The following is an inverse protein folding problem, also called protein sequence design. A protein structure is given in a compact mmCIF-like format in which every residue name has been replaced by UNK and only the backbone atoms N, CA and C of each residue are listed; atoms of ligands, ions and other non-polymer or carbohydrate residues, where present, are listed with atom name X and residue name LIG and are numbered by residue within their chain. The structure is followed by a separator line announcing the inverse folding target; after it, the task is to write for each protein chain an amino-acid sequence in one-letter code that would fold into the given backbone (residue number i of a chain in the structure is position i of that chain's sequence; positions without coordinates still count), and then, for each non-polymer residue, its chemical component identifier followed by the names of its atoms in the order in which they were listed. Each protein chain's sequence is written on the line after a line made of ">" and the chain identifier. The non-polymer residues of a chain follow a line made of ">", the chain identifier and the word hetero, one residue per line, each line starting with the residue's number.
data_IF_257621237687
#
_entry.id   IF_257621237687
#
_cell.length_a   1.000
_cell.length_b   1.000
_cell.length_c   1.000
_cell.angle_alpha   90.00
_cell.angle_beta   90.00
_cell.angle_gamma   90.00
#
_symmetry.space_group_name_H-M   'P 1'
#
loop_
_entity.id
_entity.type
_entity.pdbx_description
1 polymer ?
#
# COMPACT_ATOMS: atom_id res chain seq x y z
N UNK A 1 -0.94 -7.63 12.89
CA UNK A 1 -2.30 -6.54 12.40
C UNK A 1 -2.67 -5.90 11.10
N UNK A 2 -3.60 -5.75 10.57
CA UNK A 2 -4.12 -5.55 9.06
C UNK A 2 -4.32 -3.71 9.19
N UNK A 3 -4.24 -3.91 7.76
CA UNK A 3 -4.20 -2.38 7.60
C UNK A 3 -5.00 -1.97 6.34
N UNK A 4 -6.30 -1.39 6.22
CA UNK A 4 -6.92 -1.20 4.31
C UNK A 4 -6.44 0.15 4.08
N UNK A 5 -5.69 0.09 3.08
CA UNK A 5 -5.47 1.32 2.06
C UNK A 5 -6.28 2.05 1.69
N UNK A 6 -6.42 3.18 2.03
CA UNK A 6 -7.94 3.99 0.95
C UNK A 6 -7.32 5.01 0.06
N UNK A 7 -6.01 5.52 0.16
CA UNK A 7 -5.83 6.70 -0.32
C UNK A 7 -4.28 6.83 -0.71
N UNK A 8 -3.95 7.18 -1.72
CA UNK A 8 -2.47 7.20 -2.04
C UNK A 8 -2.22 8.69 -2.94
N UNK A 9 -0.97 9.47 -2.26
CA UNK A 9 -0.35 10.08 -2.67
C UNK A 9 0.97 10.35 -3.64
N UNK A 10 0.95 10.54 -5.04
CA UNK A 10 2.03 10.74 -5.56
C UNK A 10 2.86 11.80 -5.79
N UNK A 11 3.63 11.84 -5.95
CA UNK A 11 4.70 12.69 -6.28
C UNK A 11 5.63 12.63 -7.89
N UNK A 12 5.58 13.52 -8.89
CA UNK A 12 6.43 13.03 -10.24
C UNK A 12 6.10 12.42 -10.60
N UNK A 13 4.81 11.14 -10.95
CA UNK A 13 4.60 10.72 -11.93
C UNK A 13 3.38 9.35 -11.38
N UNK A 14 3.15 8.57 -12.37
CA UNK A 14 1.40 7.71 -12.06
C UNK A 14 2.05 6.88 -11.84
N UNK A 15 2.91 6.08 -11.75
CA UNK A 15 3.79 4.80 -11.14
C UNK A 15 3.47 4.62 -9.89
N UNK A 16 3.83 2.84 -9.56
CA UNK A 16 4.07 2.38 -7.69
C UNK A 16 5.04 2.89 -7.34
N UNK A 17 6.06 3.29 -7.62
CA UNK A 17 7.63 3.56 -7.04
C UNK A 17 7.14 5.23 -6.94
N UNK A 18 6.51 5.99 -7.97
CA UNK A 18 6.26 7.58 -7.04
C UNK A 18 5.28 7.43 -5.76
N UNK A 19 4.67 6.48 -5.21
CA UNK A 19 3.61 7.19 -4.21
C UNK A 19 4.55 7.02 -3.06
N UNK A 20 4.39 7.98 -2.46
CA UNK A 20 5.22 8.57 -1.45
C UNK A 20 3.97 8.71 0.23
N UNK A 21 3.13 8.50 -0.05
CA UNK A 21 2.58 8.55 1.17
C UNK A 21 1.14 7.94 0.83
N UNK A 22 0.59 7.14 1.88
CA UNK A 22 -0.87 6.43 1.76
C UNK A 22 -1.44 6.63 3.28
N UNK A 23 -3.35 6.88 2.70
CA UNK A 23 -3.67 6.94 4.09
C UNK A 23 -4.25 5.65 4.02
N UNK A 24 -4.47 5.07 5.54
CA UNK A 24 -5.05 3.88 5.88
C UNK A 24 -5.81 3.98 7.06
N UNK A 25 -7.04 2.94 6.86
CA UNK A 25 -7.78 2.44 8.46
C UNK A 25 -7.32 0.92 8.62
N UNK A 26 -7.25 1.62 10.28
CA UNK A 26 -7.46 -0.47 11.16
C UNK A 26 -9.10 -1.03 10.65
N UNK A 27 -9.46 -2.22 10.32
CA UNK A 27 -10.39 -2.38 10.69
C UNK A 27 -11.05 -2.50 11.79
N UNK A 28 -10.24 -2.90 12.60
CA UNK A 28 -10.54 -3.73 14.08
C UNK A 28 -10.87 -3.09 15.16
N UNK A 29 -10.08 -1.77 15.11
CA UNK A 29 -10.21 -0.60 16.03
C UNK A 29 -11.27 0.95 15.05
N UNK A 30 -10.99 0.85 13.93
CA UNK A 30 -11.34 1.89 13.36
C UNK A 30 -10.50 2.80 13.14
N UNK A 31 -9.59 3.07 13.66
CA UNK A 31 -8.02 4.31 13.54
C UNK A 31 -7.63 4.26 12.56
N UNK A 32 -8.20 5.74 12.18
CA UNK A 32 -7.17 5.70 10.69
C UNK A 32 -5.74 6.46 10.78
N UNK A 33 -4.76 6.73 9.77
CA UNK A 33 -3.69 7.60 9.48
C UNK A 33 -3.17 7.52 8.44
N UNK A 34 -2.19 8.46 8.28
CA UNK A 34 -1.57 8.75 7.41
C UNK A 34 0.00 8.37 7.63
N UNK A 35 0.78 7.53 6.24
CA UNK A 35 2.22 6.82 6.60
C UNK A 35 2.96 7.37 5.45
N UNK A 36 3.99 7.73 5.43
CA UNK A 36 4.84 7.16 4.58
C UNK A 36 5.13 5.59 3.56
N UNK A 37 5.49 5.32 2.48
CA UNK A 37 5.63 4.46 1.82
C UNK A 37 6.46 3.51 2.85
N UNK A 38 7.92 3.96 3.20
CA UNK A 38 9.37 3.63 3.72
C UNK A 38 8.22 3.10 5.21
N UNK A 39 7.36 3.83 6.14
CA UNK A 39 6.94 3.54 6.81
C UNK A 39 6.09 2.06 7.25
N UNK A 40 5.44 1.93 5.84
CA UNK A 40 4.77 0.86 5.88
C UNK A 40 5.27 -0.32 5.14
N UNK A 41 6.31 0.06 5.29
CA UNK A 41 7.48 -0.81 4.12
C UNK A 41 8.09 -1.76 5.36
N UNK A 42 8.65 -0.83 6.17
CA UNK A 42 9.21 -1.10 7.70
C UNK A 42 8.11 -2.05 8.46
N UNK A 43 7.47 -1.57 8.82
CA UNK A 43 6.24 -2.19 9.51
C UNK A 43 5.79 -3.34 9.07
N UNK A 44 5.89 -3.96 7.90
CA UNK A 44 5.07 -5.45 6.90
C UNK A 44 6.33 -5.91 6.91
N UNK A 45 7.72 -5.58 6.92
CA UNK A 45 9.56 -6.13 6.92
C UNK A 45 9.49 -6.90 8.28
N UNK A 46 9.19 -5.44 9.20
CA UNK A 46 9.83 -5.81 10.77
C UNK A 46 8.91 -6.27 11.36
N UNK A 47 7.30 -5.95 11.86
CA UNK A 47 6.24 -6.21 12.79
C UNK A 47 5.14 -7.17 12.25
N UNK A 48 5.68 -8.03 11.42
CA UNK A 48 4.52 -8.95 10.23
C UNK A 48 3.03 -8.23 10.40
N UNK A 49 2.87 -7.16 9.84
CA UNK A 49 2.69 -5.72 9.33
C UNK A 49 1.65 -6.55 7.96
N UNK A 50 0.13 -6.32 7.77
CA UNK A 50 -0.35 -6.79 6.45
C UNK A 50 -1.46 -5.95 6.28
N UNK A 51 -1.08 -5.14 4.66
CA UNK A 51 -1.53 -4.09 3.77
C UNK A 51 -2.73 -4.84 3.11
N UNK A 52 -3.84 -4.06 2.51
CA UNK A 52 -4.32 -4.57 1.67
C UNK A 52 -5.65 -3.34 0.84
N UNK A 53 -5.92 -3.66 0.15
CA UNK A 53 -6.74 -2.47 -0.72
C UNK A 53 -8.06 -3.52 -0.96
N UNK A 54 -9.43 -2.58 -0.72
CA UNK A 54 -10.78 -3.36 -1.47
C UNK A 54 -10.72 -2.94 -2.82
N UNK A 55 -11.19 -4.37 -3.84
CA UNK A 55 -11.29 -4.35 -4.74
C UNK A 55 -12.58 -5.11 -5.03
N UNK A 56 -13.58 -4.18 -5.05
CA UNK A 56 -15.35 -4.80 -5.21
C UNK A 56 -15.54 -5.30 -3.66
N UNK A 57 -15.51 -6.49 -3.67
CA UNK A 57 -15.87 -7.19 -2.44
C UNK A 57 -14.63 -8.44 -1.76
N UNK A 58 -13.97 -8.42 -3.17
CA UNK A 58 -12.31 -9.12 -3.14
C UNK A 58 -11.37 -7.98 -1.92
N UNK A 59 -10.74 -8.34 -1.34
CA UNK A 59 -9.34 -7.77 -0.94
C UNK A 59 -7.97 -8.61 -1.59
N UNK A 60 -7.08 -7.20 -2.03
CA UNK A 60 -5.86 -7.71 -2.86
C UNK A 60 -4.51 -7.51 -1.68
N UNK A 61 -4.08 -7.95 -1.79
CA UNK A 61 -2.56 -7.87 -0.63
C UNK A 61 -1.87 -6.75 -1.50
N UNK A 62 -1.46 -6.24 -0.51
CA UNK A 62 -0.36 -5.21 -0.85
C UNK A 62 0.64 -5.79 -0.14
N UNK A 63 1.55 -6.09 -1.53
CA UNK A 63 3.47 -6.63 -1.09
C UNK A 63 4.49 -5.69 -1.34
N UNK A 64 5.59 -5.46 -0.84
CA UNK A 64 6.77 -5.27 -0.83
C UNK A 64 7.22 -5.46 -2.01
N UNK A 65 7.67 -4.16 -3.21
CA UNK A 65 8.50 -4.86 -3.63
C UNK A 65 9.61 -4.16 -3.86
N UNK A 66 10.80 -4.94 -4.30
CA UNK A 66 12.19 -4.80 -3.97
C UNK A 66 12.96 -4.83 -5.25
N UNK A 67 13.43 -3.42 -5.72
CA UNK A 67 14.01 -3.44 -6.88
C UNK A 67 15.19 -3.72 -6.21
N UNK A 68 16.21 -3.90 -7.68
CA UNK A 68 17.85 -4.41 -7.42
C UNK A 68 18.40 -2.89 -7.29
N UNK A 69 17.75 -1.35 -7.73
CA UNK A 69 18.18 -0.51 -7.58
C UNK A 69 16.87 0.51 -7.25
N UNK A 70 17.74 1.83 -6.40
CA UNK A 70 16.10 2.55 -5.55
C UNK A 70 15.41 1.76 -4.43
N UNK A 71 14.42 2.93 -3.79
CA UNK A 71 14.00 2.38 -2.62
C UNK A 71 12.89 1.13 -2.92
N UNK A 72 12.56 0.37 -1.68
CA UNK A 72 11.59 -0.83 -1.90
C UNK A 72 9.97 0.53 -2.10
N UNK A 73 9.28 -0.22 -3.14
CA UNK A 73 7.66 0.46 -2.89
C UNK A 73 6.59 -0.93 -2.67
N UNK A 74 5.85 -0.06 -2.82
CA UNK A 74 4.11 -1.01 -2.39
C UNK A 74 4.01 -1.23 -3.81
N UNK A 75 3.10 -2.29 -4.01
CA UNK A 75 2.48 -3.37 -5.46
C UNK A 75 1.16 -4.26 -4.50
N UNK A 76 0.47 -4.26 -5.29
CA UNK A 76 -1.38 -4.85 -5.12
C UNK A 76 -0.72 -6.13 -5.74
N UNK A 77 -1.23 -7.38 -5.40
CA UNK A 77 -1.24 -8.83 -5.59
C UNK A 77 -2.46 -9.91 -5.49
N UNK A 78 -2.74 -10.30 -5.91
CA UNK A 78 -3.81 -11.27 -6.03
C UNK A 78 -3.50 -12.24 -7.18
N UNK A 79 -3.77 -13.73 -6.65
CA UNK A 79 -3.85 -14.76 -7.71
C UNK A 79 -2.61 -14.51 -8.18
N UNK A 80 -1.18 -14.02 -7.85
CA UNK A 80 -0.10 -14.63 -8.34
C UNK A 80 0.25 -13.80 -9.17
N UNK A 81 -0.42 -12.83 -9.60
CA UNK A 81 -0.66 -11.23 -10.26
C UNK A 81 -0.39 -10.10 -10.03
N UNK A 82 0.22 -9.15 -10.31
CA UNK A 82 0.66 -7.94 -9.71
C UNK A 82 -0.59 -6.80 -10.08
N UNK A 83 -0.97 -6.17 -9.36
CA UNK A 83 -2.35 -4.87 -10.00
C UNK A 83 -1.85 -3.40 -9.76
N UNK A 84 -2.94 -2.77 -10.24
CA UNK A 84 -2.05 -1.61 -10.37
C UNK A 84 -3.49 -1.07 -9.03
N UNK A 85 -3.91 -1.47 -8.11
CA UNK A 85 -5.15 -0.87 -7.21
C UNK A 85 -4.49 0.80 -6.32
N UNK A 86 -3.24 0.26 -6.19
CA UNK A 86 -2.69 1.64 -5.38
C UNK A 86 -2.22 3.14 -5.98
N UNK A 87 -2.35 3.02 -7.35
CA UNK A 87 -2.22 4.09 -7.99
C UNK A 87 -3.76 4.63 -8.76
N UNK A 88 -4.57 3.54 -8.47
CA UNK A 88 -5.97 3.67 -9.03
C UNK A 88 -6.86 3.90 -7.56
N UNK A 89 -5.89 4.56 -6.40
CA UNK A 89 -6.86 4.96 -5.33
C UNK A 89 -7.31 6.38 -5.49
N UNK A 90 -8.03 6.93 -4.61
CA UNK A 90 -8.18 8.58 -4.58
C UNK A 90 -6.94 9.06 -4.11
N UNK A 91 -6.85 10.54 -4.50
CA UNK A 91 -5.51 11.19 -4.58
C UNK A 91 -5.78 12.19 -3.03
N UNK A 92 -5.15 12.70 -2.23
CA UNK A 92 -4.91 13.55 -1.46
C UNK A 92 -3.46 14.46 -1.30
#
# INVERSE_FOLDING_TARGET
>A
MAIKIIAARLQGGKFHENITKLRWVNPGSGETGESFVSAIVAWIEDDDGKAYVDEGIHRVAVEIIKPTFGPKFLRTRADGIWKNNLVELPRF
#
